data_IF_723623735589
#
_entry.id   IF_723623735589
#
_cell.length_a   1.000
_cell.length_b   1.000
_cell.length_c   1.000
_cell.angle_alpha   90.00
_cell.angle_beta   90.00
_cell.angle_gamma   90.00
#
_symmetry.space_group_name_H-M   'P 1'
#
loop_
_entity.id
_entity.type
_entity.pdbx_description
1 polymer ?
#
# COMPACT_ATOMS: atom_id res chain seq x y z
N UNK A 1 13.27 8.54 -6.31
CA UNK A 1 12.51 8.81 -5.05
C UNK A 1 11.13 9.61 -5.37
N UNK A 2 9.77 8.85 -4.99
CA UNK A 2 8.18 9.28 -5.69
C UNK A 2 7.81 9.02 -4.15
N UNK A 3 6.63 9.99 -4.33
CA UNK A 3 5.54 10.59 -3.31
C UNK A 3 4.23 9.74 -3.72
N UNK A 4 3.59 8.86 -2.77
CA UNK A 4 2.54 8.34 -2.90
C UNK A 4 1.63 9.20 -2.17
N UNK A 5 0.32 9.55 -2.47
CA UNK A 5 -0.30 10.35 -1.56
C UNK A 5 -1.50 9.38 -1.15
N UNK A 6 -2.12 9.35 0.04
CA UNK A 6 -3.06 8.19 0.98
C UNK A 6 -4.09 9.26 1.60
N UNK A 7 -5.48 8.77 1.56
CA UNK A 7 -6.54 9.27 1.85
C UNK A 7 -5.92 9.17 3.53
N UNK A 8 -5.77 10.26 4.06
CA UNK A 8 -5.69 10.34 6.09
C UNK A 8 -6.31 9.47 6.97
N UNK A 9 -7.65 9.66 6.22
CA UNK A 9 -9.18 9.24 7.12
C UNK A 9 -9.47 7.98 6.73
N UNK A 10 -8.79 7.10 5.51
CA UNK A 10 -9.08 5.84 5.29
C UNK A 10 -7.93 4.67 5.64
N UNK A 11 -7.94 3.85 6.19
CA UNK A 11 -6.89 2.99 6.64
C UNK A 11 -6.87 1.65 7.56
N UNK A 12 -6.25 0.79 7.61
CA UNK A 12 -6.11 0.26 8.83
C UNK A 12 -6.11 0.90 10.27
N UNK A 13 -6.61 0.83 11.24
CA UNK A 13 -6.76 1.75 12.79
C UNK A 13 -5.50 1.06 13.30
N UNK A 14 -4.18 1.56 13.13
CA UNK A 14 -3.13 1.04 14.10
C UNK A 14 -3.03 2.17 14.79
N UNK A 15 -3.87 2.76 16.11
CA UNK A 15 -4.30 3.06 16.54
C UNK A 15 -2.91 4.05 17.22
N UNK A 16 -1.56 3.98 17.34
CA UNK A 16 -0.63 4.39 17.92
C UNK A 16 0.53 4.67 16.82
N UNK A 17 0.46 4.92 15.76
CA UNK A 17 0.94 5.29 14.68
C UNK A 17 1.82 6.15 14.28
N UNK A 18 1.16 7.30 14.62
CA UNK A 18 1.43 8.66 14.35
C UNK A 18 1.39 9.46 15.45
N UNK A 19 1.42 8.81 16.59
CA UNK A 19 1.99 9.92 18.22
C UNK A 19 3.21 10.20 17.94
N UNK A 20 3.13 11.74 18.06
CA UNK A 20 4.82 12.12 17.99
C UNK A 20 5.53 11.31 19.12
N UNK A 21 6.57 11.13 18.35
CA UNK A 21 7.41 10.50 19.60
C UNK A 21 7.22 9.08 19.70
N UNK A 22 6.16 8.32 18.84
CA UNK A 22 6.28 6.97 19.56
C UNK A 22 7.32 6.12 18.91
N UNK A 23 8.10 5.49 19.67
CA UNK A 23 9.27 4.32 19.21
C UNK A 23 8.74 3.52 18.73
N UNK A 24 7.41 3.01 18.78
CA UNK A 24 6.94 1.84 18.51
C UNK A 24 6.34 2.12 16.86
N UNK A 25 6.27 3.54 16.53
CA UNK A 25 5.20 3.55 14.89
C UNK A 25 5.96 2.63 14.00
N UNK A 26 7.76 2.86 14.09
CA UNK A 26 8.29 1.94 13.40
C UNK A 26 8.38 0.52 13.44
N UNK A 27 8.23 0.03 14.81
CA UNK A 27 8.28 -1.40 15.33
C UNK A 27 6.47 -2.11 14.72
N UNK A 28 5.56 -1.06 14.44
CA UNK A 28 4.20 -1.40 14.61
C UNK A 28 4.10 -1.93 12.92
N UNK A 29 4.63 -0.60 12.59
CA UNK A 29 5.05 -0.89 10.69
C UNK A 29 5.61 -1.98 10.34
N UNK A 30 7.05 -2.24 10.76
CA UNK A 30 7.47 -3.65 10.57
C UNK A 30 5.93 -4.61 10.61
N UNK A 31 5.39 -4.49 11.89
CA UNK A 31 4.80 -6.49 12.52
C UNK A 31 3.68 -5.75 10.98
N UNK A 32 2.98 -5.19 10.83
CA UNK A 32 2.32 -4.66 9.78
C UNK A 32 2.34 -5.25 8.64
N UNK A 33 3.78 -4.92 8.09
CA UNK A 33 4.38 -5.39 6.88
C UNK A 33 4.83 -6.85 6.85
N UNK A 34 5.12 -7.36 7.83
CA UNK A 34 5.71 -8.58 8.18
C UNK A 34 4.22 -9.69 8.34
N UNK A 35 2.71 -9.15 8.97
CA UNK A 35 1.88 -9.36 9.07
C UNK A 35 1.05 -9.75 7.63
N UNK A 36 1.06 -8.90 6.70
CA UNK A 36 0.51 -8.45 5.32
C UNK A 36 1.97 -9.70 4.22
N UNK A 37 2.97 -10.55 4.75
CA UNK A 37 3.72 -11.30 4.34
C UNK A 37 4.59 -10.72 3.51
N UNK A 38 5.13 -9.43 3.49
CA UNK A 38 6.14 -8.64 2.98
C UNK A 38 7.76 -7.90 4.31
N UNK A 39 7.92 -9.18 4.74
CA UNK A 39 8.49 -8.78 6.31
C UNK A 39 9.99 -8.75 5.30
N UNK A 40 10.69 -7.88 4.82
CA UNK A 40 11.67 -7.73 4.30
C UNK A 40 12.99 -7.17 5.36
N UNK A 41 13.69 -8.08 5.74
CA UNK A 41 14.40 -7.37 6.65
C UNK A 41 15.18 -5.88 6.75
N UNK A 42 15.52 -5.77 4.70
CA UNK A 42 16.03 -4.65 4.80
C UNK A 42 15.02 -3.15 4.53
N UNK A 43 14.17 -3.61 4.61
CA UNK A 43 13.10 -2.29 4.69
C UNK A 43 12.77 -1.67 5.46
N UNK A 44 12.95 -0.65 5.99
CA UNK A 44 12.88 0.69 7.55
C UNK A 44 11.77 1.52 6.73
N UNK A 45 10.51 1.98 8.01
CA UNK A 45 9.55 2.73 7.51
C UNK A 45 10.03 3.73 8.71
N UNK A 46 9.57 4.75 8.66
CA UNK A 46 10.37 6.09 9.58
C UNK A 46 9.01 6.69 9.12
N UNK A 47 8.24 7.16 10.29
CA UNK A 47 6.78 7.58 10.28
C UNK A 47 7.61 9.36 11.05
N UNK A 48 7.16 10.30 10.04
CA UNK A 48 6.98 11.85 10.42
C UNK A 48 5.83 12.48 10.48
N UNK A 49 5.14 12.32 11.00
CA UNK A 49 3.66 12.95 11.63
C UNK A 49 2.94 12.37 10.72
N UNK A 50 2.16 12.99 9.53
CA UNK A 50 1.39 11.91 8.63
C UNK A 50 2.27 11.63 7.36
N UNK A 51 3.51 11.44 7.26
CA UNK A 51 3.96 11.37 6.17
C UNK A 51 5.17 10.08 6.61
N UNK A 52 5.22 9.26 5.82
CA UNK A 52 6.15 7.87 6.23
C UNK A 52 7.26 7.92 5.16
N UNK A 53 8.17 7.61 5.42
CA UNK A 53 9.70 7.22 4.25
C UNK A 53 9.63 6.11 4.69
N UNK A 54 9.70 5.16 3.40
CA UNK A 54 10.31 3.83 3.25
C UNK A 54 11.73 3.40 2.61
N UNK A 55 12.50 3.42 3.56
CA UNK A 55 13.53 2.86 2.80
C UNK A 55 13.91 1.27 2.84
N UNK A 56 15.00 1.32 1.49
CA UNK A 56 15.11 -0.21 1.76
C UNK A 56 16.02 -0.48 0.36
N UNK A 57 16.19 -1.98 0.21
CA UNK A 57 16.44 -2.78 -0.68
C UNK A 57 15.25 -4.23 -0.92
N UNK A 58 14.43 -4.14 -2.03
CA UNK A 58 14.10 -5.24 -2.25
C UNK A 58 14.41 -6.05 -4.10
N UNK A 59 14.20 -6.70 -3.59
CA UNK A 59 14.62 -7.87 -5.15
C UNK A 59 13.53 -8.07 -6.02
N UNK A 60 12.04 -7.06 -6.06
CA UNK A 60 11.37 -7.25 -7.14
C UNK A 60 10.64 -5.90 -6.84
N UNK A 61 9.92 -5.31 -7.62
CA UNK A 61 8.98 -3.98 -8.03
C UNK A 61 7.96 -4.37 -7.20
N UNK A 62 7.43 -5.89 -7.27
CA UNK A 62 5.89 -6.32 -6.65
C UNK A 62 6.13 -5.91 -5.14
N UNK A 63 7.45 -6.31 -4.63
CA UNK A 63 7.38 -6.30 -3.30
C UNK A 63 7.42 -4.69 -2.64
N UNK A 64 8.11 -3.97 -3.26
CA UNK A 64 7.85 -2.04 -3.12
C UNK A 64 6.57 -1.75 -3.24
N UNK A 65 5.58 -2.12 -4.24
CA UNK A 65 4.95 -1.58 -4.51
C UNK A 65 3.32 -1.89 -3.64
N UNK A 66 3.50 -3.36 -3.21
CA UNK A 66 3.14 -4.15 -2.19
C UNK A 66 3.13 -3.02 -0.48
N UNK A 67 4.60 -2.86 -0.11
CA UNK A 67 4.83 -2.89 1.22
C UNK A 67 4.33 -0.97 1.12
N UNK A 68 4.41 -0.13 -0.22
CA UNK A 68 4.34 1.16 -0.21
C UNK A 68 2.57 1.56 0.03
N UNK A 69 1.86 0.00 -0.54
CA UNK A 69 0.43 0.15 0.04
C UNK A 69 -0.34 -0.08 0.79
N UNK A 70 0.78 -1.33 1.95
CA UNK A 70 0.67 -1.44 3.15
C UNK A 70 1.12 -0.43 4.37
N UNK A 71 2.10 0.13 3.91
CA UNK A 71 1.77 1.47 4.64
C UNK A 71 1.22 2.57 4.44
N UNK A 72 0.55 2.94 3.68
CA UNK A 72 -0.13 3.96 3.19
C UNK A 72 -1.15 3.61 3.36
N UNK A 73 -1.73 2.36 3.31
CA UNK A 73 -3.35 2.34 4.01
C UNK A 73 -3.83 2.20 4.82
N UNK A 74 -2.55 2.68 5.84
CA UNK A 74 -2.56 2.53 7.47
C UNK A 74 -3.52 4.58 7.98
N UNK A 75 -4.76 4.08 8.46
CA UNK A 75 -5.33 5.41 9.43
C UNK A 75 -4.10 6.13 9.88
N UNK A 76 -4.29 7.32 9.09
CA UNK A 76 -3.73 8.90 9.12
C UNK A 76 -2.17 9.09 8.37
N UNK A 77 -1.90 8.28 7.76
CA UNK A 77 -1.10 8.22 6.71
C UNK A 77 -1.35 9.47 5.77
N UNK A 78 -1.13 10.62 4.75
CA UNK A 78 -1.12 11.31 4.05
C UNK A 78 -0.26 11.16 2.76
N UNK A 79 0.69 10.67 2.96
CA UNK A 79 1.74 10.33 2.33
C UNK A 79 3.15 9.42 2.07
N UNK A 80 3.15 8.85 1.56
CA UNK A 80 4.57 7.84 1.30
C UNK A 80 5.14 8.16 0.58
N UNK A 81 6.58 8.59 0.98
CA UNK A 81 8.09 8.45 0.54
C UNK A 81 8.43 7.65 0.15
N UNK A 82 8.76 7.12 -1.19
CA UNK A 82 9.61 5.93 -1.91
C UNK A 82 10.90 6.06 -1.70
N UNK A 83 11.85 5.46 -1.13
CA UNK A 83 12.93 5.44 -1.01
C UNK A 83 13.75 3.93 -1.57
N UNK A 84 12.83 2.99 -2.05
CA UNK A 84 13.16 1.71 -1.79
C UNK A 84 14.06 1.50 -3.40
N UNK A 85 15.10 0.92 -3.31
CA UNK A 85 15.45 0.18 -4.20
C UNK A 85 15.46 -0.83 -5.03
N UNK A 86 14.85 -1.25 -6.00
CA UNK A 86 14.43 -2.58 -6.47
C UNK A 86 16.39 -3.06 -7.41
N UNK A 87 16.57 -4.14 -6.84
CA UNK A 87 17.95 -4.65 -7.28
C UNK A 87 17.25 -5.65 -8.34
N UNK A 88 16.46 -6.37 -8.67
CA UNK A 88 16.02 -7.16 -9.56
C UNK A 88 15.56 -6.50 -10.96
N UNK A 89 14.51 -7.34 -12.04
CA UNK A 89 14.46 -7.06 -13.06
C UNK A 89 13.69 -5.62 -13.32
N UNK A 90 13.51 -4.93 -13.86
CA UNK A 90 12.70 -3.32 -14.02
C UNK A 90 11.29 -4.24 -14.86
N UNK A 91 10.49 -4.34 -13.81
CA UNK A 91 8.96 -5.29 -14.45
C UNK A 91 8.18 -3.67 -14.61
N UNK A 92 6.88 -3.91 -15.18
CA UNK A 92 6.37 -2.30 -15.79
C UNK A 92 5.94 -2.31 -14.39
N UNK A 93 5.80 -1.11 -13.74
CA UNK A 93 4.73 -0.41 -12.51
C UNK A 93 3.69 -0.92 -12.49
N UNK A 94 2.97 -1.33 -11.40
CA UNK A 94 1.29 -0.94 -11.07
C UNK A 94 1.03 0.07 -10.90
N UNK A 95 -0.24 0.44 -11.10
CA UNK A 95 -1.07 1.84 -11.09
C UNK A 95 -1.54 1.41 -9.52
N UNK A 96 -1.52 2.92 -8.77
CA UNK A 96 -2.15 2.96 -7.63
C UNK A 96 -3.64 3.36 -8.28
N UNK A 97 -4.70 3.02 -7.53
CA UNK A 97 -6.31 3.54 -7.87
C UNK A 97 -6.32 3.65 -6.21
N UNK A 98 -6.84 4.75 -5.78
CA UNK A 98 -7.99 5.30 -4.69
C UNK A 98 -9.47 4.41 -4.35
N UNK A 99 -9.83 3.91 -4.05
CA UNK A 99 -11.19 3.48 -3.91
C UNK A 99 -11.53 4.84 -3.09
N UNK A 100 -13.10 5.42 -4.38
CA UNK A 100 -13.71 6.07 -3.77
C UNK A 100 -15.55 5.82 -3.22
N UNK A 101 -15.91 6.42 -2.67
CA UNK A 101 -17.68 6.10 -1.61
C UNK A 101 -17.87 5.78 -2.98
N UNK A 102 -18.55 4.42 -2.81
CA UNK A 102 -19.12 4.16 -3.98
C UNK A 102 -18.52 2.98 -5.13
N UNK A 103 -17.41 2.68 -4.91
CA UNK A 103 -16.12 2.14 -6.16
C UNK A 103 -16.88 0.74 -5.40
N UNK A 104 -16.80 -0.12 -6.53
CA UNK A 104 -16.74 -1.68 -6.48
C UNK A 104 -15.65 -2.06 -7.08
N UNK A 105 -14.79 -3.37 -6.76
CA UNK A 105 -13.69 -3.97 -7.30
C UNK A 105 -13.70 -4.10 -8.46
N UNK A 106 -14.93 -4.16 -9.56
CA UNK A 106 -15.85 -4.54 -10.74
C UNK A 106 -15.35 -2.78 -11.38
N UNK A 107 -16.06 -2.10 -10.59
CA UNK A 107 -16.28 -0.63 -11.17
C UNK A 107 -14.36 -0.06 -11.43
N UNK A 108 -13.91 -0.15 -10.63
CA UNK A 108 -12.64 0.07 -10.58
C UNK A 108 -11.70 -0.51 -12.38
N UNK A 109 -11.55 -1.94 -12.01
CA UNK A 109 -11.66 -2.89 -13.32
C UNK A 109 -11.91 -2.22 -13.95
N UNK A 110 -12.89 -1.99 -15.03
CA UNK A 110 -14.21 -1.28 -15.70
C UNK A 110 -13.42 0.22 -16.15
N UNK A 111 -12.93 0.94 -14.78
CA UNK A 111 -12.63 2.55 -15.02
C UNK A 111 -10.89 2.22 -15.72
N UNK A 112 -10.10 1.21 -15.74
CA UNK A 112 -8.50 1.23 -15.56
C UNK A 112 -8.75 0.31 -16.98
N UNK A 113 -9.50 -1.19 -16.60
CA UNK A 113 -8.90 -2.05 -17.83
C UNK A 113 -10.05 -2.37 -19.13
N UNK A 114 -11.20 -0.86 -19.01
CA UNK A 114 -11.81 -1.28 -19.91
C UNK A 114 -13.05 -2.27 -19.50
N UNK A 115 -12.84 -3.39 -18.71
CA UNK A 115 -13.49 -4.19 -18.40
C UNK A 115 -13.74 -4.95 -17.03
N UNK A 116 -15.24 -4.90 -16.83
CA UNK A 116 -15.05 -5.11 -15.31
C UNK A 116 -15.10 -6.79 -14.87
N UNK A 117 -14.58 -7.64 -15.46
CA UNK A 117 -14.79 -8.99 -15.25
C UNK A 117 -12.84 -9.31 -14.43
N UNK A 118 -12.08 -8.52 -15.26
CA UNK A 118 -10.74 -8.19 -15.03
C UNK A 118 -10.60 -7.74 -13.59
N UNK A 119 -11.87 -7.84 -12.18
CA UNK A 119 -11.48 -7.40 -10.88
C UNK A 119 -10.74 -8.37 -10.07
N UNK A 120 -10.75 -9.92 -10.36
CA UNK A 120 -9.76 -10.80 -10.21
C UNK A 120 -8.62 -10.36 -9.98
N UNK A 121 -8.09 -9.27 -11.17
CA UNK A 121 -6.17 -9.49 -11.19
C UNK A 121 -5.79 -8.24 -10.30
N UNK A 122 -7.10 -7.27 -10.03
CA UNK A 122 -7.08 -6.49 -8.87
C UNK A 122 -6.54 -7.37 -7.58
N UNK A 123 -7.51 -8.33 -7.92
CA UNK A 123 -7.77 -9.06 -6.02
C UNK A 123 -6.69 -9.49 -6.19
N UNK A 124 -6.33 -10.27 -6.89
CA UNK A 124 -5.23 -11.58 -6.51
C UNK A 124 -3.69 -10.14 -6.73
N UNK A 125 -3.43 -9.26 -7.18
CA UNK A 125 -2.26 -8.28 -7.19
C UNK A 125 -2.20 -7.90 -6.00
N UNK A 126 -3.32 -7.34 -4.61
CA UNK A 126 -3.69 -7.13 -3.67
C UNK A 126 -3.36 -8.25 -2.34
N UNK A 127 -3.50 -9.21 -2.92
CA UNK A 127 -2.90 -10.29 -1.75
C UNK A 127 -2.13 -10.44 -1.30
N UNK A 128 -1.70 -10.94 0.11
CA UNK A 128 -3.06 -10.98 1.28
C UNK A 128 -3.21 -9.83 1.82
N UNK A 129 -2.95 -8.53 1.41
CA UNK A 129 -3.69 -7.49 2.21
C UNK A 129 -5.14 -6.96 2.30
N UNK A 130 -5.81 -7.43 0.49
CA UNK A 130 -7.26 -7.58 0.59
C UNK A 130 -7.64 -9.29 0.43
N UNK A 131 -8.48 -9.75 1.87
CA UNK A 131 -8.91 -10.79 2.14
C UNK A 131 -10.38 -11.28 1.17
N UNK A 132 -10.97 -10.51 0.74
CA UNK A 132 -12.31 -10.56 -0.43
C UNK A 132 -12.28 -9.67 -1.16
N UNK A 133 -12.69 -9.26 -2.51
CA UNK A 133 -12.80 -8.61 -3.69
C UNK A 133 -13.79 -7.50 -3.19
N UNK A 134 -15.18 -7.92 -2.19
CA UNK A 134 -15.94 -6.73 -1.85
C UNK A 134 -15.04 -5.60 -0.55
N UNK A 135 -14.11 -6.13 -0.03
CA UNK A 135 -13.46 -5.61 1.31
C UNK A 135 -12.52 -4.76 1.25
N UNK A 136 -12.91 -4.03 0.22
CA UNK A 136 -12.70 -2.10 0.14
C UNK A 136 -13.29 -1.68 0.67
N UNK A 137 -12.65 -0.51 0.83
CA UNK A 137 -13.40 0.85 1.57
C UNK A 137 -12.91 2.42 0.95
N UNK A 138 -13.69 3.27 0.75
CA UNK A 138 -13.13 4.36 0.44
C UNK A 138 -11.69 5.36 1.40
N UNK A 139 -11.17 5.21 0.28
CA UNK A 139 -9.58 5.51 0.45
C UNK A 139 -9.08 4.95 0.54
N UNK A 140 -9.34 3.62 0.61
CA UNK A 140 -8.34 2.20 0.28
C UNK A 140 -7.15 2.68 -1.42
N UNK A 141 -6.33 2.99 -1.20
CA UNK A 141 -5.41 2.46 -2.30
C UNK A 141 -5.60 1.34 -2.88
N UNK A 142 -5.13 0.75 -4.12
CA UNK A 142 -5.06 -0.85 -4.43
C UNK A 142 -4.41 -0.63 -5.83
N UNK A 143 -3.73 -1.85 -5.66
CA UNK A 143 -2.40 -2.09 -6.73
C UNK A 143 -3.34 -2.48 -8.42
N UNK A 144 -2.74 -1.99 -9.07
CA UNK A 144 -3.93 -2.11 -10.46
C UNK A 144 -2.54 -2.94 -11.37
N UNK A 145 -2.31 -4.04 -11.45
CA UNK A 145 -1.44 -4.88 -12.43
C UNK A 145 -1.53 -4.28 -13.91
N UNK A 146 -0.68 -4.01 -14.84
CA UNK A 146 -0.81 -4.23 -15.92
C UNK A 146 -1.92 -5.63 -16.72
#
# INVERSE_FOLDING_TARGET
MSLLSFVKEAGEKLLDLLTPGNANASEQLKEHISKVGLGNPNVQATVDGDKVTVTGEVASQEEKEKILLAVGNIAGVGSVDDQITVTGPVVKAAVFVTVVKGDTLSAISKRVYGDANQYNKIFEANKPMLSHPDKIYPGQSLRIPE
#
